data_IF_825460603664
#
_entry.id   IF_825460603664
#
_cell.length_a   1.000
_cell.length_b   1.000
_cell.length_c   1.000
_cell.angle_alpha   90.00
_cell.angle_beta   90.00
_cell.angle_gamma   90.00
#
_symmetry.space_group_name_H-M   'P 1'
#
loop_
_entity.id
_entity.type
_entity.pdbx_description
1 polymer ?
#
# COMPACT_ATOMS: atom_id res chain seq x y z
N UNK A 1 -14.79 -0.18 8.39
CA UNK A 1 -13.61 -0.29 8.96
C UNK A 1 -13.47 0.65 10.33
N UNK A 2 -13.32 2.23 9.59
CA UNK A 2 -13.32 3.56 10.41
C UNK A 2 -14.39 3.43 11.88
N UNK A 3 -15.32 3.54 11.20
CA UNK A 3 -16.38 3.12 11.94
C UNK A 3 -16.69 2.24 13.07
N UNK A 4 -16.07 0.91 13.00
CA UNK A 4 -15.76 -0.02 14.09
C UNK A 4 -14.14 0.27 15.24
N UNK A 5 -13.37 0.95 14.45
CA UNK A 5 -12.29 1.48 15.39
C UNK A 5 -12.74 2.75 16.33
N UNK A 6 -13.73 3.34 15.50
CA UNK A 6 -14.14 4.43 16.49
C UNK A 6 -15.13 3.85 17.99
N UNK A 7 -15.86 3.24 17.16
CA UNK A 7 -16.90 2.33 18.06
C UNK A 7 -15.96 1.12 19.40
N UNK A 8 -14.87 1.39 18.99
CA UNK A 8 -13.85 0.37 19.91
C UNK A 8 -13.11 2.06 20.95
N UNK A 9 -13.44 3.04 20.71
CA UNK A 9 -13.20 4.14 21.55
C UNK A 9 -11.37 4.42 21.15
N UNK A 10 -10.97 4.47 19.98
CA UNK A 10 -9.78 5.28 19.43
C UNK A 10 -10.14 6.18 18.16
N UNK A 11 -9.36 6.91 18.59
CA UNK A 11 -9.36 8.50 17.22
C UNK A 11 -8.14 8.17 16.04
N UNK A 12 -8.89 7.24 15.31
CA UNK A 12 -7.72 7.21 14.20
C UNK A 12 -7.18 8.21 12.99
N UNK A 13 -6.30 8.76 13.27
CA UNK A 13 -5.89 9.45 12.04
C UNK A 13 -6.36 9.05 10.82
N UNK A 14 -7.51 9.58 9.94
CA UNK A 14 -7.40 9.35 8.42
C UNK A 14 -6.66 10.17 7.12
N UNK A 15 -6.08 9.43 6.95
CA UNK A 15 -5.22 9.63 5.36
C UNK A 15 -5.95 9.64 4.51
N UNK A 16 -5.91 10.24 3.58
CA UNK A 16 -6.52 10.57 1.81
C UNK A 16 -5.16 10.54 0.97
N UNK A 17 -4.30 9.08 1.21
CA UNK A 17 -3.53 8.94 0.44
C UNK A 17 -3.75 8.70 -1.15
N UNK A 18 -4.69 8.77 -1.78
CA UNK A 18 -4.66 8.83 -2.67
C UNK A 18 -4.81 10.33 -3.46
N UNK A 19 -4.78 11.33 -2.27
CA UNK A 19 -4.47 12.95 -2.81
C UNK A 19 -3.50 13.40 -2.22
N UNK A 20 -2.68 12.68 -1.36
CA UNK A 20 -1.66 12.90 -0.11
C UNK A 20 -0.25 12.49 -1.10
N UNK A 21 -0.62 11.30 -1.08
CA UNK A 21 0.29 10.30 -1.85
C UNK A 21 1.26 9.80 -0.36
N UNK A 22 2.25 9.40 -0.98
CA UNK A 22 3.05 8.36 0.04
C UNK A 22 4.60 8.68 -0.38
N UNK A 23 5.49 8.80 0.32
CA UNK A 23 7.06 8.58 -0.20
C UNK A 23 7.25 7.55 -0.43
N UNK A 24 8.64 6.90 -1.12
CA UNK A 24 9.13 5.35 -0.81
C UNK A 24 9.69 5.22 0.17
N UNK A 25 10.60 6.09 1.22
CA UNK A 25 10.75 5.61 2.75
C UNK A 25 9.71 5.08 3.29
N UNK A 26 8.42 6.41 3.61
CA UNK A 26 7.48 6.23 4.08
C UNK A 26 6.88 4.64 4.14
N UNK A 27 6.18 4.34 2.66
CA UNK A 27 6.04 2.96 2.18
C UNK A 27 6.50 1.63 2.88
N UNK A 28 8.08 1.95 2.95
CA UNK A 28 9.12 1.09 2.97
C UNK A 28 8.70 0.83 4.64
N UNK A 29 8.89 1.97 5.81
CA UNK A 29 8.16 1.60 6.92
C UNK A 29 7.23 1.08 6.86
N UNK A 30 5.85 1.49 6.78
CA UNK A 30 4.97 0.78 7.16
C UNK A 30 4.31 -0.49 6.72
N UNK A 31 5.39 -0.90 5.46
CA UNK A 31 5.60 -2.26 4.76
C UNK A 31 6.30 -3.28 5.85
N UNK A 32 6.97 -3.04 6.35
CA UNK A 32 8.18 -3.47 7.44
C UNK A 32 7.02 -3.80 8.91
N UNK A 33 6.43 -2.26 9.01
CA UNK A 33 6.04 -2.45 10.34
C UNK A 33 4.71 -3.36 10.39
N UNK A 34 4.26 -3.92 8.96
CA UNK A 34 3.38 -4.78 8.68
C UNK A 34 3.60 -5.96 8.92
N UNK A 35 4.64 -6.33 8.59
CA UNK A 35 5.05 -7.35 8.22
C UNK A 35 5.27 -8.07 6.51
N UNK A 36 4.94 -6.90 5.87
CA UNK A 36 4.26 -7.28 4.32
C UNK A 36 5.72 -6.70 3.60
N UNK A 37 5.33 -7.12 2.29
CA UNK A 37 6.39 -7.05 1.11
C UNK A 37 5.73 -6.38 -0.26
N UNK A 38 6.25 -5.29 -0.73
CA UNK A 38 5.86 -4.38 -1.74
C UNK A 38 4.99 -5.09 -2.45
N UNK A 39 5.32 -6.94 -2.77
CA UNK A 39 4.50 -7.53 -3.82
C UNK A 39 3.04 -7.43 -3.45
N UNK A 40 3.26 -8.26 -2.02
CA UNK A 40 2.16 -8.65 -1.26
C UNK A 40 0.93 -7.38 -1.03
N UNK A 41 1.70 -5.94 -0.56
CA UNK A 41 1.36 -5.16 -0.39
C UNK A 41 0.54 -4.62 -2.08
N UNK A 42 0.53 -4.84 -3.17
CA UNK A 42 0.38 -4.62 -4.75
C UNK A 42 -1.47 -5.21 -4.86
N UNK A 43 -1.80 -4.04 -5.17
CA UNK A 43 -3.51 -4.31 -5.48
C UNK A 43 -3.43 -5.18 -6.95
N UNK A 44 -3.99 -6.50 -6.63
CA UNK A 44 -4.20 -7.14 -8.25
C UNK A 44 -5.18 -6.47 -9.17
N UNK A 45 -6.46 -6.22 -8.63
CA UNK A 45 -7.71 -5.61 -9.11
C UNK A 45 -7.86 -4.20 -8.21
N UNK A 46 -8.92 -3.93 -9.69
CA UNK A 46 -9.12 -2.27 -9.13
C UNK A 46 -7.54 -1.56 -9.02
N UNK A 47 -6.44 -1.78 -9.91
CA UNK A 47 -5.37 -1.30 -9.89
C UNK A 47 -4.60 -1.20 -11.52
N UNK A 48 -4.02 -0.68 -12.18
CA UNK A 48 -3.20 -0.53 -13.18
C UNK A 48 -1.90 -1.65 -13.20
N UNK A 49 -2.24 -2.26 -12.15
CA UNK A 49 -0.86 -3.02 -12.20
C UNK A 49 -0.70 -4.38 -12.77
N UNK A 50 -1.74 -4.99 -13.62
CA UNK A 50 -1.71 -5.52 -14.78
C UNK A 50 -1.38 -5.55 -16.14
N UNK A 51 -1.64 -4.18 -16.38
CA UNK A 51 -1.48 -3.35 -17.37
C UNK A 51 0.12 -2.58 -17.31
N UNK A 52 0.39 -2.65 -16.44
CA UNK A 52 1.66 -1.99 -16.48
C UNK A 52 2.56 -3.48 -16.02
N UNK A 53 2.23 -4.15 -16.22
CA UNK A 53 2.63 -5.53 -16.22
C UNK A 53 3.24 -5.93 -14.78
N UNK A 54 3.15 -5.24 -13.88
CA UNK A 54 4.09 -6.05 -12.53
C UNK A 54 3.55 -6.57 -11.43
N UNK A 55 2.79 -7.38 -12.00
CA UNK A 55 1.84 -8.90 -11.58
C UNK A 55 2.95 -10.11 -12.10
N UNK A 56 3.94 -9.93 -13.05
CA UNK A 56 4.56 -10.88 -13.56
C UNK A 56 6.12 -11.68 -12.47
N UNK A 57 6.13 -12.40 -12.37
CA UNK A 57 7.56 -13.34 -12.14
C UNK A 57 8.52 -12.84 -12.30
N UNK A 58 9.10 -12.23 -11.24
CA UNK A 58 10.43 -11.99 -11.32
C UNK A 58 10.57 -10.05 -11.27
N UNK A 59 9.26 -9.54 -11.15
CA UNK A 59 9.43 -8.17 -11.32
C UNK A 59 10.01 -7.88 -10.02
N UNK A 60 10.66 -6.86 -9.50
CA UNK A 60 11.38 -6.83 -8.18
C UNK A 60 11.01 -5.69 -7.20
N UNK A 61 10.45 -5.47 -6.29
CA UNK A 61 9.91 -4.70 -4.99
C UNK A 61 10.61 -3.05 -5.39
N UNK A 62 11.31 -2.95 -5.77
CA UNK A 62 12.14 -1.80 -6.21
C UNK A 62 11.00 -0.70 -7.16
N UNK A 63 10.88 -2.16 -8.53
CA UNK A 63 10.43 -1.71 -9.58
C UNK A 63 8.58 -1.18 -9.64
N UNK A 64 8.55 -2.40 -8.37
CA UNK A 64 6.86 -2.15 -7.55
C UNK A 64 6.64 -0.71 -7.03
N UNK A 65 7.67 -0.83 -6.32
CA UNK A 65 7.57 1.07 -5.46
C UNK A 65 7.65 2.23 -6.39
N UNK A 66 7.87 2.24 -7.66
CA UNK A 66 8.83 3.29 -8.47
C UNK A 66 7.82 3.26 -10.03
N UNK A 67 6.73 2.53 -9.96
CA UNK A 67 5.81 2.39 -11.32
C UNK A 67 4.89 3.24 -10.41
#
# INVERSE_FOLDING_TARGET
>A
VIAIIEAAGYTPTVIEYLKTGWTKPQLLGLFAAAGLTPRTALRETKSPAAELGLLKEGVSNDAILTA
#
